data_IF_504431582381
#
_entry.id   IF_504431582381
#
_cell.length_a   1.000
_cell.length_b   1.000
_cell.length_c   1.000
_cell.angle_alpha   90.00
_cell.angle_beta   90.00
_cell.angle_gamma   90.00
#
_symmetry.space_group_name_H-M   'P 1'
#
loop_
_entity.id
_entity.type
_entity.pdbx_description
1 polymer ?
#
# COMPACT_ATOMS: atom_id res chain seq x y z
N UNK A 1 14.63 2.20 -13.33
CA UNK A 1 14.06 1.48 -13.39
C UNK A 1 14.04 0.37 -14.08
N UNK A 2 13.88 -0.87 -13.10
CA UNK A 2 14.09 -1.95 -13.48
C UNK A 2 13.41 -2.86 -14.34
N UNK A 3 13.33 -3.39 -15.34
CA UNK A 3 12.56 -4.14 -16.48
C UNK A 3 11.96 -5.02 -16.19
N UNK A 4 11.66 -5.34 -14.83
CA UNK A 4 10.66 -7.16 -14.84
C UNK A 4 9.62 -6.68 -13.56
N UNK A 5 9.80 -5.78 -13.01
CA UNK A 5 8.96 -5.53 -11.68
C UNK A 5 7.93 -4.11 -11.76
N UNK A 6 6.67 -3.78 -11.26
CA UNK A 6 6.29 -2.93 -11.02
C UNK A 6 6.72 -1.88 -10.19
N UNK A 7 6.64 -0.49 -10.32
CA UNK A 7 7.18 0.61 -8.98
C UNK A 7 6.50 -0.11 -7.83
N UNK A 8 5.18 -0.45 -7.82
CA UNK A 8 4.50 -0.68 -6.43
C UNK A 8 6.01 -1.93 -6.16
N UNK A 9 5.56 -3.03 -6.79
CA UNK A 9 6.70 -4.16 -6.36
C UNK A 9 7.71 -3.54 -5.28
N UNK A 10 8.69 -2.56 -6.52
CA UNK A 10 9.96 -2.56 -5.77
C UNK A 10 9.83 -1.38 -4.73
N UNK A 11 8.67 -0.63 -4.79
CA UNK A 11 8.34 0.18 -2.91
C UNK A 11 8.18 -0.87 -2.06
N UNK A 12 6.93 -1.75 -2.31
CA UNK A 12 6.42 -2.97 -1.09
C UNK A 12 8.30 -3.24 -0.87
N UNK A 13 9.40 -3.52 -1.65
CA UNK A 13 10.42 -4.56 -0.92
C UNK A 13 10.92 -3.11 0.28
N UNK A 14 11.32 -2.00 -0.43
CA UNK A 14 11.48 -0.63 -0.08
C UNK A 14 11.06 -0.78 1.30
N UNK A 15 10.02 -1.13 1.66
CA UNK A 15 8.92 -1.29 2.93
C UNK A 15 9.30 -2.45 3.82
N UNK A 16 10.07 -1.68 5.17
CA UNK A 16 10.10 -3.26 5.92
C UNK A 16 8.91 -3.36 6.74
N UNK A 17 8.33 -4.77 6.64
CA UNK A 17 7.31 -5.43 6.93
C UNK A 17 7.27 -5.51 8.48
N UNK A 18 8.31 -5.81 9.54
CA UNK A 18 8.55 -5.43 10.84
C UNK A 18 8.50 -4.01 11.36
N UNK A 19 9.07 -3.06 10.70
CA UNK A 19 8.64 -1.46 11.27
C UNK A 19 7.40 -1.11 10.78
N UNK A 20 6.70 -1.36 9.62
CA UNK A 20 5.69 -1.26 9.32
C UNK A 20 4.04 -2.00 10.45
N UNK A 21 4.46 -3.20 10.88
CA UNK A 21 3.67 -3.68 11.39
C UNK A 21 3.68 -3.20 12.96
N UNK A 22 5.15 -2.98 13.57
CA UNK A 22 5.24 -1.95 14.75
C UNK A 22 4.60 -0.88 14.67
N UNK A 23 4.43 0.09 13.72
CA UNK A 23 3.82 1.61 13.37
C UNK A 23 2.20 1.00 13.49
N UNK A 24 1.23 -0.01 13.09
CA UNK A 24 0.37 -1.05 13.09
C UNK A 24 -0.09 -1.28 14.35
N UNK A 25 0.69 -2.05 15.10
CA UNK A 25 0.46 -2.07 16.32
C UNK A 25 0.47 -1.29 16.99
N UNK A 26 1.39 0.12 17.42
CA UNK A 26 1.35 1.51 18.14
C UNK A 26 0.33 2.09 17.92
N UNK A 27 0.13 2.14 16.78
CA UNK A 27 -1.01 2.85 16.17
C UNK A 27 -2.80 2.46 16.35
N UNK A 28 -2.86 0.85 16.67
CA UNK A 28 -3.75 0.13 16.84
C UNK A 28 -4.37 0.38 15.23
N UNK A 29 -4.01 0.79 14.41
CA UNK A 29 -4.49 0.99 12.89
C UNK A 29 -5.57 -0.50 12.33
N UNK A 30 -5.14 -1.77 12.98
CA UNK A 30 -6.14 -2.88 12.57
C UNK A 30 -7.45 -2.98 14.22
N UNK A 31 -7.78 -1.99 14.54
CA UNK A 31 -8.54 -1.58 15.71
C UNK A 31 -9.61 -1.86 14.73
N UNK A 32 -10.29 -3.41 15.58
CA UNK A 32 -12.04 -3.74 14.47
C UNK A 32 -11.89 -4.10 12.92
N UNK A 33 -10.75 -4.42 12.75
CA UNK A 33 -10.71 -4.57 11.23
C UNK A 33 -11.05 -6.06 11.30
N UNK A 34 -12.04 -6.35 10.35
CA UNK A 34 -12.69 -7.41 9.94
C UNK A 34 -12.14 -8.13 8.54
N UNK A 35 -11.77 -7.68 7.85
CA UNK A 35 -11.46 -8.34 6.41
C UNK A 35 -10.42 -7.24 5.77
N UNK A 36 -10.01 -6.15 6.31
CA UNK A 36 -9.19 -5.29 5.13
C UNK A 36 -8.71 -4.02 6.33
N UNK A 37 -7.37 -4.95 6.13
CA UNK A 37 -6.26 -4.33 7.20
C UNK A 37 -5.34 -3.03 6.71
N UNK A 38 -4.20 -2.53 7.45
CA UNK A 38 -4.28 -1.58 7.45
C UNK A 38 -3.00 -1.58 6.47
N UNK A 39 -2.79 -2.38 6.29
CA UNK A 39 -1.50 -3.53 4.86
C UNK A 39 -2.53 -3.39 3.76
N UNK A 40 -3.81 -3.97 3.74
CA UNK A 40 -4.01 -3.52 2.66
C UNK A 40 -5.16 -2.07 2.38
N UNK A 41 -5.10 -1.50 3.09
CA UNK A 41 -5.09 -0.15 2.46
C UNK A 41 -3.87 0.66 2.20
N UNK A 42 -2.74 0.41 2.94
CA UNK A 42 -1.36 0.80 2.66
C UNK A 42 -1.34 0.63 0.90
N UNK A 43 -1.51 -0.78 0.74
CA UNK A 43 -1.51 -1.13 -0.93
C UNK A 43 -2.59 -0.27 -2.12
N UNK A 44 -3.53 -0.32 -1.58
CA UNK A 44 -4.66 0.45 -2.18
C UNK A 44 -4.13 2.05 -2.68
N UNK A 45 -3.84 2.38 -1.45
CA UNK A 45 -3.77 4.04 -1.78
C UNK A 45 -2.45 4.19 -2.21
N UNK A 46 -0.99 3.27 -2.25
CA UNK A 46 -0.03 3.37 -3.03
C UNK A 46 0.04 3.04 -4.38
N UNK A 47 -1.15 2.18 -4.96
CA UNK A 47 -2.21 1.65 -6.25
C UNK A 47 -2.13 2.86 -7.12
N UNK A 48 -3.37 3.19 -6.36
CA UNK A 48 -4.02 4.61 -6.79
C UNK A 48 -3.21 5.78 -6.96
N UNK A 49 -2.51 6.25 -5.93
CA UNK A 49 -1.43 7.44 -6.40
C UNK A 49 -0.23 6.92 -7.63
N UNK A 50 0.51 5.80 -7.56
CA UNK A 50 1.27 5.10 -8.44
C UNK A 50 0.25 4.99 -9.74
N UNK A 51 -0.83 4.62 -10.04
CA UNK A 51 -1.74 4.80 -11.03
C UNK A 51 -2.14 5.96 -11.57
N UNK A 52 -2.30 6.54 -12.75
CA UNK A 52 -3.11 7.83 -13.31
C UNK A 52 -4.55 7.84 -12.59
N UNK A 53 -4.64 8.47 -11.85
CA UNK A 53 -5.88 8.81 -11.08
C UNK A 53 -6.94 9.59 -12.57
N UNK A 54 -6.45 9.96 -13.24
CA UNK A 54 -6.58 10.82 -14.25
C UNK A 54 -7.97 10.24 -15.40
N UNK A 55 -7.08 8.59 -15.69
CA UNK A 55 -7.44 8.02 -16.63
C UNK A 55 -9.02 7.56 -16.20
N UNK A 56 -9.28 7.35 -15.07
CA UNK A 56 -10.86 6.90 -14.63
C UNK A 56 -11.67 8.17 -15.12
N UNK A 57 -11.42 9.21 -15.22
CA UNK A 57 -12.55 10.19 -15.11
C UNK A 57 -12.96 10.75 -16.85
N UNK A 58 -11.93 10.12 -17.88
CA UNK A 58 -12.60 10.34 -19.18
C UNK A 58 -12.92 8.84 -19.94
N UNK A 59 -13.46 8.26 -18.74
CA UNK A 59 -14.32 6.70 -19.41
C UNK A 59 -16.21 7.03 -18.59
#
# INVERSE_FOLDING_TARGET
MNAGNTVLSQLMVFRSDFQFQRCVDRYRGDFRVRRFTCNDHFLVMSFAQLGDPWKLTYL
#
